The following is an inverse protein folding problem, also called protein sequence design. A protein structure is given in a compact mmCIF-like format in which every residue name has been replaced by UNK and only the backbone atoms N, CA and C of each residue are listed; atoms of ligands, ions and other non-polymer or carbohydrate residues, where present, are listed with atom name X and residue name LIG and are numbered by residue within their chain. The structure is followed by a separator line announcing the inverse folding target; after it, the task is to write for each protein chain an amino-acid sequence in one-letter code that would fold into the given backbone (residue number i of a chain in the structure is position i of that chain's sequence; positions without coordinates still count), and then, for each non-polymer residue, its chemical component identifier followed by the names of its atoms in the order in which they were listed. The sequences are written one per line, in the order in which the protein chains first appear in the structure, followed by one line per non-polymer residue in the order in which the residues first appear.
data_IF_687468451209
#
_entry.id   IF_687468451209
#
_cell.length_a   1.000
_cell.length_b   1.000
_cell.length_c   1.000
_cell.angle_alpha   90.00
_cell.angle_beta   90.00
_cell.angle_gamma   90.00
#
_symmetry.space_group_name_H-M   'P 1'
#
loop_
_entity.id
_entity.type
_entity.pdbx_description
1 polymer ?
#
# COMPACT_ATOMS: atom_id res chain seq x y z
N UNK A 1 23.66 -27.36 7.48
CA UNK A 1 22.23 -27.26 6.55
C UNK A 1 22.69 -25.60 6.54
N UNK A 2 23.02 -24.74 5.65
CA UNK A 2 23.21 -23.28 6.06
C UNK A 2 22.19 -22.70 5.96
N UNK A 3 22.32 -21.76 6.23
CA UNK A 3 21.21 -20.57 6.83
C UNK A 3 20.10 -20.29 5.70
N UNK A 4 20.56 -20.02 4.94
CA UNK A 4 19.69 -19.49 3.72
C UNK A 4 18.86 -20.64 2.82
N UNK A 5 19.43 -22.08 3.40
CA UNK A 5 18.35 -23.00 3.12
C UNK A 5 16.85 -23.12 3.93
N UNK A 6 17.14 -22.67 5.18
CA UNK A 6 16.42 -22.55 6.60
C UNK A 6 15.15 -21.36 6.17
N UNK A 7 15.80 -20.39 5.23
CA UNK A 7 15.15 -19.01 5.39
C UNK A 7 13.77 -18.99 3.99
N UNK A 8 15.00 -19.99 3.28
CA UNK A 8 14.16 -20.42 1.90
C UNK A 8 12.28 -21.41 2.23
N UNK A 9 13.19 -22.49 3.17
CA UNK A 9 12.07 -23.13 3.61
C UNK A 9 10.94 -22.69 4.31
N UNK A 10 11.10 -21.92 5.39
CA UNK A 10 10.20 -20.86 5.71
C UNK A 10 9.40 -19.76 4.56
N UNK A 11 9.84 -18.93 3.98
CA UNK A 11 9.54 -18.41 3.34
C UNK A 11 8.09 -19.24 2.48
N UNK A 12 8.53 -20.45 2.05
CA UNK A 12 7.42 -21.51 1.28
C UNK A 12 6.32 -21.79 2.24
N UNK A 13 6.52 -22.50 3.49
CA UNK A 13 6.03 -22.39 4.11
C UNK A 13 4.78 -21.43 4.81
N UNK A 14 5.46 -20.24 4.41
CA UNK A 14 4.48 -18.72 4.90
C UNK A 14 3.71 -18.08 3.80
N UNK A 15 4.20 -18.42 2.20
CA UNK A 15 3.42 -18.27 1.16
C UNK A 15 2.50 -19.43 1.28
N UNK A 16 2.60 -20.74 1.90
CA UNK A 16 1.51 -21.63 1.81
C UNK A 16 0.50 -21.70 2.44
N UNK A 17 0.65 -20.44 3.87
CA UNK A 17 0.00 -20.40 5.11
C UNK A 17 -1.29 -19.07 4.34
N UNK A 18 -0.64 -18.18 3.34
CA UNK A 18 -0.96 -16.80 3.18
C UNK A 18 -2.11 -17.05 2.13
N UNK A 19 -1.61 -18.54 1.19
CA UNK A 19 -2.63 -19.08 0.08
C UNK A 19 -4.13 -19.19 0.72
N UNK A 20 -3.48 -20.01 1.74
CA UNK A 20 -4.87 -21.18 2.19
C UNK A 20 -5.59 -19.94 3.43
N UNK A 21 -4.94 -19.20 3.73
CA UNK A 21 -5.71 -17.72 4.26
C UNK A 21 -6.66 -17.52 3.44
N UNK A 22 -5.97 -16.93 2.16
CA UNK A 22 -6.45 -15.96 1.15
C UNK A 22 -7.28 -17.00 0.68
N UNK A 23 -7.69 -18.11 0.37
CA UNK A 23 -8.80 -19.24 0.43
C UNK A 23 -10.00 -18.75 0.65
N UNK A 24 -9.43 -19.65 2.42
CA UNK A 24 -10.52 -19.57 3.20
C UNK A 24 -11.32 -18.38 3.83
N UNK A 25 -10.54 -17.22 3.74
CA UNK A 25 -10.98 -16.26 4.48
C UNK A 25 -11.71 -15.07 3.28
N UNK A 26 -10.40 -14.65 2.61
CA UNK A 26 -10.82 -13.10 2.04
C UNK A 26 -11.82 -14.05 1.13
N UNK A 27 -11.69 -15.08 -0.36
CA UNK A 27 -12.48 -15.57 -1.05
C UNK A 27 -14.01 -16.05 -0.94
N UNK A 28 -14.33 -15.94 0.88
CA UNK A 28 -15.43 -16.07 0.78
C UNK A 28 -16.50 -14.55 0.64
N UNK A 29 -15.54 -13.50 1.64
CA UNK A 29 -15.75 -12.54 1.83
C UNK A 29 -16.19 -11.51 0.50
N UNK A 30 -15.53 -11.71 -0.80
CA UNK A 30 -15.51 -11.32 -2.03
C UNK A 30 -16.64 -10.42 -2.65
N UNK A 31 -17.60 -11.37 -2.51
CA UNK A 31 -19.46 -10.77 -3.40
C UNK A 31 -20.23 -10.67 -1.76
N UNK A 32 -19.59 -11.07 -1.03
CA UNK A 32 -20.81 -10.81 0.34
C UNK A 32 -20.32 -10.07 1.68
N UNK A 33 -19.47 -9.06 1.24
CA UNK A 33 -19.19 -8.08 2.66
C UNK A 33 -18.61 -6.61 1.72
N UNK A 34 -18.85 -5.73 2.87
CA UNK A 34 -18.77 -4.14 2.45
C UNK A 34 -17.34 -4.08 1.58
N UNK A 35 -17.08 -3.33 1.09
CA UNK A 35 -15.46 -2.65 0.46
C UNK A 35 -14.75 -2.76 1.63
N UNK A 36 -14.89 -2.01 2.68
CA UNK A 36 -14.37 -1.77 3.73
C UNK A 36 -13.67 -3.07 3.92
N UNK A 37 -14.31 -3.80 5.05
CA UNK A 37 -14.12 -5.28 5.46
C UNK A 37 -13.16 -6.39 4.30
N UNK A 38 -13.82 -6.26 2.58
CA UNK A 38 -12.76 -6.91 1.80
C UNK A 38 -11.38 -6.11 1.70
N UNK A 39 -11.24 -4.81 1.70
CA UNK A 39 -9.99 -4.25 1.76
C UNK A 39 -9.37 -4.23 2.79
N UNK A 40 -9.67 -4.13 3.71
CA UNK A 40 -8.70 -4.59 5.13
C UNK A 40 -8.21 -6.10 5.13
N UNK A 41 -8.97 -6.90 5.36
CA UNK A 41 -8.90 -8.50 5.16
C UNK A 41 -7.81 -8.45 3.78
N UNK A 42 -8.06 -7.87 2.29
CA UNK A 42 -6.76 -7.97 1.47
C UNK A 42 -5.76 -7.45 1.95
N UNK A 43 -5.60 -6.25 2.27
CA UNK A 43 -4.43 -5.41 3.30
C UNK A 43 -3.69 -6.41 3.71
N UNK A 44 -4.60 -7.46 4.60
CA UNK A 44 -3.77 -8.47 5.55
C UNK A 44 -3.01 -9.38 4.88
N UNK A 45 -3.30 -9.74 3.58
CA UNK A 45 -3.06 -11.03 2.58
C UNK A 45 -1.71 -10.07 2.06
N UNK A 46 -1.89 -9.17 1.92
CA UNK A 46 -0.57 -8.40 0.92
C UNK A 46 0.73 -7.82 1.97
N UNK A 47 0.40 -7.68 3.07
CA UNK A 47 0.92 -6.97 4.33
C UNK A 47 1.61 -8.42 4.62
N UNK A 48 1.20 -9.67 4.79
CA UNK A 48 2.01 -10.47 5.32
C UNK A 48 2.84 -11.68 3.49
N UNK A 49 2.59 -10.93 2.69
CA UNK A 49 3.41 -11.26 1.26
C UNK A 49 4.66 -10.63 1.42
N UNK A 50 4.23 -9.21 1.24
CA UNK A 50 5.23 -7.86 1.73
C UNK A 50 6.43 -8.84 2.30
N UNK A 51 5.85 -9.02 3.34
CA UNK A 51 6.98 -9.59 4.86
C UNK A 51 7.46 -10.53 4.86
N UNK A 52 7.14 -11.63 3.84
CA UNK A 52 7.55 -12.79 3.13
C UNK A 52 8.82 -12.24 2.57
N UNK A 53 8.45 -11.38 1.27
CA UNK A 53 9.33 -11.01 0.80
C UNK A 53 10.80 -10.19 1.12
N UNK A 54 9.97 -9.60 2.37
CA UNK A 54 11.04 -9.04 2.96
C UNK A 54 11.98 -9.64 4.23
N UNK A 55 11.78 -11.14 4.41
CA UNK A 55 12.49 -12.12 5.46
C UNK A 55 13.88 -12.15 4.78
N UNK A 56 14.44 -11.86 3.93
CA UNK A 56 15.51 -12.36 3.78
C UNK A 56 16.52 -11.01 3.51
N UNK A 57 15.86 -9.85 4.02
CA UNK A 57 16.55 -8.53 3.96
C UNK A 57 16.63 -8.16 5.87
N UNK A 58 15.87 -8.92 6.37
CA UNK A 58 15.72 -8.06 7.34
C UNK A 58 16.86 -9.52 8.34
N UNK A 59 17.64 -8.40 9.55
CA UNK A 59 18.48 -9.16 10.33
C UNK A 59 17.32 -9.66 11.41
N UNK A 60 17.84 -11.29 11.57
CA UNK A 60 16.82 -12.28 12.26
C UNK A 60 17.55 -11.68 13.25
N UNK A 61 17.00 -11.16 14.71
CA UNK A 61 17.45 -10.51 15.75
C UNK A 61 17.47 -11.97 16.72
N UNK A 62 18.03 -12.90 16.72
CA UNK A 62 18.16 -13.65 17.27
C UNK A 62 17.25 -14.10 18.89
N UNK A 63 16.23 -13.36 19.25
CA UNK A 63 15.12 -12.91 19.95
C UNK A 63 14.34 -14.31 20.08
N UNK A 64 14.95 -15.62 20.00
CA UNK A 64 13.76 -16.82 19.72
C UNK A 64 12.68 -16.88 21.00
N UNK A 65 11.08 -17.22 20.36
CA UNK A 65 10.09 -17.27 21.63
C UNK A 65 10.43 -18.66 21.34
N UNK A 66 10.54 -19.13 22.67
CA UNK A 66 10.08 -20.37 23.31
C UNK A 66 8.36 -20.70 22.93
N UNK A 67 8.05 -21.75 22.10
CA UNK A 67 6.70 -22.10 21.88
C UNK A 67 6.55 -23.36 23.03
N UNK A 68 5.32 -23.65 23.24
CA UNK A 68 5.09 -24.46 24.51
C UNK A 68 5.36 -26.32 23.95
N UNK A 69 5.41 -25.95 22.73
CA UNK A 69 5.43 -27.35 21.83
C UNK A 69 7.31 -28.02 21.52
N UNK A 70 8.17 -26.86 22.34
CA UNK A 70 9.28 -26.90 22.00
C UNK A 70 9.59 -26.22 20.88
N UNK A 71 9.06 -26.06 19.88
CA UNK A 71 9.43 -25.19 18.60
C UNK A 71 9.98 -23.88 18.96
N UNK A 72 11.00 -22.96 18.19
CA UNK A 72 11.43 -21.77 18.49
C UNK A 72 10.77 -20.34 17.28
N UNK A 73 10.25 -19.91 17.55
CA UNK A 73 9.78 -18.44 16.77
C UNK A 73 10.52 -17.30 16.89
N UNK A 74 11.09 -17.07 15.73
CA UNK A 74 12.16 -16.00 15.89
C UNK A 74 11.42 -14.63 15.69
N UNK A 75 11.99 -13.75 16.83
CA UNK A 75 11.24 -12.64 17.12
C UNK A 75 11.84 -11.77 15.98
N UNK A 76 11.16 -11.12 14.96
CA UNK A 76 11.34 -9.99 13.83
C UNK A 76 11.34 -8.89 14.50
N UNK A 77 11.86 -8.06 14.97
CA UNK A 77 12.10 -6.55 15.22
C UNK A 77 11.64 -5.92 14.33
N UNK A 78 10.46 -5.00 13.81
CA UNK A 78 10.33 -4.39 12.34
C UNK A 78 10.10 -2.84 12.33
N UNK A 79 10.62 -2.05 11.05
CA UNK A 79 10.70 -0.78 11.20
C UNK A 79 10.28 -0.74 9.80
N UNK A 80 9.73 0.15 9.30
CA UNK A 80 9.62 0.74 8.21
C UNK A 80 8.91 0.14 6.76
N UNK A 81 7.67 -0.27 7.33
CA UNK A 81 6.71 -0.51 5.91
C UNK A 81 6.40 -0.23 4.99
N UNK A 82 6.78 1.37 5.13
CA UNK A 82 6.57 2.04 3.71
C UNK A 82 8.01 1.31 2.75
N UNK A 83 9.00 0.81 3.57
CA UNK A 83 9.90 0.57 2.65
C UNK A 83 9.80 -0.93 2.00
N UNK A 84 9.58 -1.53 2.67
CA UNK A 84 8.52 -2.86 2.52
C UNK A 84 7.40 -2.84 1.40
N UNK A 85 6.56 -1.82 0.99
CA UNK A 85 5.59 -1.77 0.25
C UNK A 85 6.39 -1.46 -1.18
N UNK A 86 7.67 -0.42 -0.94
CA UNK A 86 8.24 0.00 -2.52
C UNK A 86 9.14 -0.96 -2.77
N UNK A 87 9.71 -1.67 -1.65
CA UNK A 87 10.16 -2.91 -2.16
C UNK A 87 9.57 -4.00 -3.67
N UNK A 88 8.53 -4.19 -2.92
CA UNK A 88 7.65 -5.28 -3.46
C UNK A 88 6.60 -4.47 -4.68
N UNK A 89 6.90 -3.31 -4.54
CA UNK A 89 6.37 -2.55 -5.80
C UNK A 89 7.17 -2.60 -7.07
N UNK A 90 8.32 -2.26 -6.56
CA UNK A 90 9.72 -2.60 -7.27
C UNK A 90 9.68 -3.84 -8.30
N UNK A 91 9.66 -4.93 -7.62
CA UNK A 91 9.53 -6.07 -7.86
C UNK A 91 8.42 -6.58 -9.10
N UNK A 92 7.21 -5.82 -8.35
CA UNK A 92 5.73 -6.05 -9.49
C UNK A 92 6.63 -5.02 -10.79
N UNK A 93 6.79 -4.16 -10.36
CA UNK A 93 6.99 -2.88 -11.86
C UNK A 93 7.96 -3.61 -12.90
N UNK A 94 8.99 -4.93 -12.39
CA UNK A 94 9.47 -5.60 -13.67
C UNK A 94 8.47 -6.27 -14.34
N UNK A 95 7.49 -6.98 -14.16
CA UNK A 95 6.51 -6.93 -15.14
C UNK A 95 5.54 -6.31 -15.99
N UNK A 96 6.26 -5.43 -17.20
CA UNK A 96 5.44 -4.51 -17.58
C UNK A 96 4.60 -4.74 -18.24
N UNK A 97 4.01 -5.82 -18.71
CA UNK A 97 2.71 -6.33 -19.22
C UNK A 97 1.26 -6.58 -18.44
N UNK A 98 1.99 -7.08 -16.77
CA UNK A 98 0.73 -6.95 -15.72
C UNK A 98 0.29 -5.53 -15.49
N UNK A 99 1.49 -4.45 -15.17
CA UNK A 99 1.37 -3.20 -15.24
C UNK A 99 0.68 -2.46 -16.26
N UNK A 100 0.61 -2.54 -17.57
CA UNK A 100 -0.22 -2.26 -18.92
C UNK A 100 -1.36 -2.98 -18.51
N UNK A 101 -1.54 -3.95 -17.67
CA UNK A 101 -3.11 -4.85 -18.22
C UNK A 101 -3.33 -3.73 -16.83
N UNK A 102 -3.15 -3.99 -16.10
CA UNK A 102 -3.60 -3.66 -14.80
C UNK A 102 -4.10 -2.11 -14.81
N UNK A 103 -3.25 -0.88 -15.16
CA UNK A 103 -3.41 0.31 -15.65
C UNK A 103 -4.90 0.52 -16.76
N UNK A 104 -4.46 -0.39 -17.90
CA UNK A 104 -5.91 -0.77 -18.95
C UNK A 104 -7.23 -0.91 -18.39
N UNK A 105 -7.11 -2.21 -17.26
CA UNK A 105 -8.51 -2.57 -16.72
C UNK A 105 -9.08 -1.88 -15.84
N UNK A 106 -7.91 -1.02 -15.14
CA UNK A 106 -8.58 -0.20 -13.98
C UNK A 106 -8.29 1.38 -14.05
N UNK A 107 -8.58 1.59 -15.73
CA UNK A 107 -8.28 2.95 -16.43
C UNK A 107 -8.82 4.52 -16.08
N UNK A 108 -10.43 4.28 -15.78
CA UNK A 108 -11.48 5.23 -15.25
C UNK A 108 -11.00 5.49 -13.66
N UNK A 109 -10.79 4.20 -12.98
CA UNK A 109 -10.14 4.14 -11.79
C UNK A 109 -8.92 4.82 -11.28
N UNK A 110 -8.21 4.69 -11.84
CA UNK A 110 -6.77 5.56 -11.72
C UNK A 110 -7.02 6.35 -12.26
N UNK A 111 -7.90 7.28 -13.33
CA UNK A 111 -8.16 8.49 -13.52
C UNK A 111 -8.74 9.16 -12.59
N UNK A 112 -9.65 8.92 -11.65
CA UNK A 112 -10.81 9.15 -10.83
C UNK A 112 -9.90 9.49 -9.71
N UNK A 113 -9.00 8.58 -9.25
CA UNK A 113 -7.41 8.88 -8.08
C UNK A 113 -6.62 9.76 -8.85
N UNK A 114 -5.95 9.97 -9.96
CA UNK A 114 -5.40 10.85 -10.11
C UNK A 114 -5.98 12.35 -9.84
N UNK A 115 -6.95 12.61 -10.21
CA UNK A 115 -7.72 13.71 -10.14
C UNK A 115 -8.36 14.04 -8.59
N UNK A 116 -8.24 13.25 -8.08
CA UNK A 116 -8.64 13.44 -6.36
C UNK A 116 -8.25 14.57 -5.55
N UNK A 117 -9.22 15.00 -5.00
CA UNK A 117 -8.70 15.96 -3.98
C UNK A 117 -8.77 15.44 -2.56
N UNK A 118 -7.81 15.67 -1.95
CA UNK A 118 -7.68 15.34 -0.37
C UNK A 118 -9.05 15.98 0.60
N UNK A 119 -9.58 15.22 0.99
CA UNK A 119 -10.37 15.52 2.32
C UNK A 119 -9.88 15.62 3.71
N UNK A 120 -9.28 16.47 3.91
CA UNK A 120 -8.64 16.70 5.10
C UNK A 120 -8.81 17.91 5.97
N UNK A 121 -9.25 17.83 7.34
CA UNK A 121 -9.64 19.09 8.07
C UNK A 121 -8.26 20.06 8.21
N UNK A 122 -8.88 21.60 8.11
CA UNK A 122 -7.96 22.41 8.29
C UNK A 122 -8.68 23.94 9.13
N UNK A 123 -7.77 24.46 10.03
CA UNK A 123 -8.52 25.65 10.45
C UNK A 123 -9.82 26.15 9.43
N UNK A 124 -10.73 26.63 9.64
CA UNK A 124 -11.54 27.66 9.02
C UNK A 124 -10.88 28.54 8.33
N UNK A 125 -11.42 28.94 6.98
CA UNK A 125 -10.89 29.80 5.91
C UNK A 125 -9.42 29.54 5.31
N UNK A 126 -8.26 28.34 5.91
CA UNK A 126 -7.32 27.58 5.14
C UNK A 126 -7.77 27.26 3.60
N UNK A 127 -6.97 28.43 3.34
CA UNK A 127 -6.99 28.21 1.39
C UNK A 127 -5.44 27.47 0.92
N UNK A 128 -4.32 27.89 2.09
CA UNK A 128 -3.17 27.80 1.52
C UNK A 128 -2.25 27.56 3.06
N UNK A 129 -1.55 26.35 2.68
CA UNK A 129 -0.36 26.40 4.02
C UNK A 129 0.91 27.13 3.46
N UNK A 130 1.39 27.75 4.44
CA UNK A 130 2.74 28.54 4.78
C UNK A 130 3.71 28.15 4.71
N UNK A 131 4.47 27.45 4.50
CA UNK A 131 5.65 26.80 5.71
C UNK A 131 7.55 27.23 4.79
N UNK A 132 8.11 26.97 6.09
CA UNK A 132 9.71 27.35 5.44
C UNK A 132 10.21 26.11 5.95
N UNK A 133 11.35 25.96 5.29
CA UNK A 133 12.34 24.99 5.14
C UNK A 133 13.41 25.64 4.60
N UNK A 134 14.41 24.86 4.80
CA UNK A 134 16.22 25.19 4.53
C UNK A 134 16.31 27.04 4.33
N UNK A 135 15.62 27.72 5.01
CA UNK A 135 15.37 28.76 4.67
C UNK A 135 14.71 29.44 3.54
N UNK A 136 14.09 28.60 3.09
CA UNK A 136 13.39 28.63 1.90
C UNK A 136 11.59 28.70 2.02
N UNK A 137 11.10 30.07 2.21
CA UNK A 137 9.56 29.89 2.44
C UNK A 137 8.51 29.40 0.81
N UNK A 138 8.03 28.93 1.41
CA UNK A 138 6.68 27.78 0.56
C UNK A 138 5.57 27.53 0.49
N UNK A 139 5.02 28.14 -0.26
CA UNK A 139 3.24 28.02 -0.13
C UNK A 139 2.52 26.98 -1.39
N UNK A 140 1.49 26.28 -0.48
CA UNK A 140 0.64 25.49 -1.08
C UNK A 140 -0.62 26.10 -1.37
N UNK A 141 -1.29 25.89 -2.59
CA UNK A 141 -2.55 26.04 -2.82
C UNK A 141 -3.26 25.23 -2.43
N UNK A 142 -4.64 24.83 -1.11
CA UNK A 142 -5.27 23.50 -1.03
C UNK A 142 -6.22 22.70 -1.92
N UNK A 143 -6.32 23.66 -3.23
CA UNK A 143 -7.35 23.24 -4.13
C UNK A 143 -6.34 22.96 -5.55
N UNK A 144 -5.55 22.83 -5.27
CA UNK A 144 -4.26 22.71 -6.69
C UNK A 144 -4.06 21.19 -6.01
N UNK A 145 -3.77 20.77 -4.54
CA UNK A 145 -3.35 19.12 -3.96
C UNK A 145 -4.51 18.34 -4.73
N UNK A 146 -3.65 17.42 -5.10
CA UNK A 146 -4.20 15.90 -5.80
C UNK A 146 -4.08 14.85 -4.75
N UNK A 147 -4.61 14.01 -4.33
CA UNK A 147 -4.44 12.66 -3.80
C UNK A 147 -4.67 12.38 -2.55
N UNK A 148 -4.24 11.51 -1.77
CA UNK A 148 -4.22 10.88 -0.37
C UNK A 148 -3.11 10.97 0.51
N UNK A 149 -3.76 11.80 1.77
CA UNK A 149 -2.99 12.51 2.66
C UNK A 149 -1.97 11.59 3.60
N UNK A 150 -0.91 11.17 3.84
CA UNK A 150 -0.17 10.34 4.65
C UNK A 150 -0.40 11.15 6.59
N UNK A 151 -1.20 10.01 7.05
CA UNK A 151 -1.36 10.55 8.64
C UNK A 151 -0.07 10.41 9.23
N UNK A 152 0.84 9.35 8.53
CA UNK A 152 2.11 9.33 8.94
C UNK A 152 3.18 10.30 9.09
N UNK A 153 2.91 11.01 7.87
CA UNK A 153 3.91 11.90 7.69
C UNK A 153 3.21 13.52 7.66
N UNK A 154 2.64 13.58 8.94
CA UNK A 154 2.08 15.36 8.79
C UNK A 154 3.03 16.32 10.03
N UNK A 155 2.78 17.09 9.53
CA UNK A 155 3.80 18.27 10.50
C UNK A 155 2.49 19.15 10.94
N UNK A 156 2.70 19.47 12.34
CA UNK A 156 1.43 20.61 12.96
C UNK A 156 2.30 21.57 13.08
N UNK A 157 1.79 23.07 11.99
CA UNK A 157 2.28 24.40 12.24
C UNK A 157 2.16 25.00 13.00
N UNK A 158 3.09 25.84 13.50
CA UNK A 158 2.56 26.92 14.79
C UNK A 158 0.92 27.52 14.93
N UNK A 159 0.44 27.65 13.76
CA UNK A 159 -0.39 28.70 13.33
C UNK A 159 -1.75 27.33 13.37
N UNK A 160 -2.03 25.82 13.79
CA UNK A 160 -2.58 25.35 13.90
C UNK A 160 -2.84 24.32 12.12
N UNK A 161 -2.11 25.01 11.20
CA UNK A 161 -2.70 23.93 9.98
C UNK A 161 -1.83 22.87 9.98
N UNK A 162 -2.46 22.00 9.64
CA UNK A 162 -1.68 20.97 9.07
C UNK A 162 -1.25 20.63 7.98
N UNK A 163 0.16 20.38 7.59
CA UNK A 163 0.75 20.00 6.14
C UNK A 163 0.99 18.39 6.41
N UNK A 164 0.60 17.87 5.27
CA UNK A 164 1.05 16.46 4.48
C UNK A 164 1.44 16.17 4.07
N UNK A 165 2.45 14.94 3.79
CA UNK A 165 2.69 13.75 2.25
C UNK A 165 1.50 13.90 2.21
N UNK A 166 1.58 13.79 0.52
CA UNK A 166 0.61 13.65 -0.24
C UNK A 166 0.80 11.81 -1.60
N UNK A 167 -0.39 11.00 -1.20
CA UNK A 167 0.33 10.15 -2.31
C UNK A 167 -0.84 10.18 -3.59
N UNK A 168 0.07 10.70 -4.36
CA UNK A 168 -0.73 11.22 -6.12
C UNK A 168 -0.02 10.04 -6.80
N UNK A 169 -1.46 10.20 -7.76
CA UNK A 169 -0.87 9.19 -8.87
C UNK A 169 -0.63 10.24 -10.15
N UNK A 170 0.46 10.06 -11.07
CA UNK A 170 0.63 10.78 -12.34
C UNK A 170 0.61 10.21 -13.39
N UNK A 171 -0.75 9.51 -14.03
CA UNK A 171 -0.87 9.34 -15.18
C UNK A 171 -1.38 9.45 -16.43
N UNK A 172 -0.77 9.05 -17.58
CA UNK A 172 -1.28 10.00 -18.79
C UNK A 172 -1.10 8.38 -19.30
N UNK A 173 -2.51 8.70 -20.32
CA UNK A 173 -2.65 7.75 -21.58
C UNK A 173 -2.72 8.57 -22.84
N UNK A 174 -2.61 8.03 -24.03
CA UNK A 174 -2.14 8.34 -25.31
C UNK A 174 -3.79 8.56 -26.00
N UNK A 175 -3.95 8.95 -27.28
CA UNK A 175 -4.85 8.98 -27.46
C UNK A 175 -5.41 7.39 -28.13
N UNK A 176 -4.94 7.01 -27.92
CA UNK A 176 -4.88 5.13 -28.58
C UNK A 176 -5.47 4.49 -27.45
N UNK A 177 -5.52 4.98 -25.93
CA UNK A 177 -5.31 4.99 -24.51
C UNK A 177 -4.37 3.46 -24.24
N UNK A 178 -3.11 3.61 -24.66
CA UNK A 178 -2.20 3.30 -24.23
C UNK A 178 -1.57 3.49 -23.54
N UNK A 179 -0.66 3.37 -21.90
CA UNK A 179 -0.10 3.82 -20.52
C UNK A 179 0.99 4.62 -21.39
N UNK A 180 1.21 5.95 -21.27
CA UNK A 180 2.12 6.74 -21.43
C UNK A 180 3.86 6.66 -20.03
N UNK A 181 2.88 6.69 -18.98
CA UNK A 181 3.65 6.61 -17.91
C UNK A 181 4.34 5.52 -17.81
N UNK A 182 5.44 5.88 -16.82
CA UNK A 182 6.41 4.92 -16.71
C UNK A 182 6.07 3.96 -16.11
N UNK A 183 5.52 2.92 -16.04
CA UNK A 183 5.63 1.24 -15.53
C UNK A 183 5.82 1.62 -14.22
N UNK A 184 7.57 1.69 -13.79
CA UNK A 184 7.67 1.41 -12.40
C UNK A 184 7.64 2.62 -11.33
N UNK A 185 6.97 3.83 -12.32
CA UNK A 185 6.61 4.73 -11.30
C UNK A 185 5.17 4.95 -11.02
N UNK A 186 4.63 4.17 -12.15
CA UNK A 186 3.01 3.94 -11.96
C UNK A 186 2.77 3.33 -10.46
N UNK A 187 3.62 1.86 -10.56
CA UNK A 187 3.53 0.69 -9.73
C UNK A 187 3.38 1.44 -8.41
N UNK A 188 4.72 1.94 -8.14
CA UNK A 188 4.89 2.48 -7.02
C UNK A 188 3.90 3.63 -6.38
N UNK A 189 3.68 4.61 -7.21
CA UNK A 189 2.37 5.27 -6.51
C UNK A 189 1.35 4.95 -6.63
N UNK A 190 1.04 3.77 -7.40
CA UNK A 190 -0.28 3.15 -7.00
C UNK A 190 -0.14 2.50 -5.28
N UNK A 191 0.72 1.61 -5.15
CA UNK A 191 1.43 1.13 -3.64
C UNK A 191 1.08 2.10 -2.60
N UNK A 192 1.79 3.42 -2.99
CA UNK A 192 2.07 4.08 -2.11
C UNK A 192 0.49 4.53 -1.97
N UNK A 193 -0.44 4.78 -2.34
CA UNK A 193 -1.60 5.11 -2.53
C UNK A 193 -2.54 3.85 -1.84
N UNK A 194 -2.44 3.18 -2.30
CA UNK A 194 -2.93 1.97 -1.19
C UNK A 194 -2.67 2.15 0.25
N UNK A 195 -1.32 2.14 0.67
CA UNK A 195 -1.18 2.24 1.48
C UNK A 195 -1.15 3.24 2.43
N UNK A 196 -1.69 4.55 1.89
CA UNK A 196 -1.95 5.16 2.23
C UNK A 196 -3.57 5.84 2.89
N UNK A 197 -4.24 5.19 1.55
CA UNK A 197 -5.55 4.52 1.84
C UNK A 197 -5.78 3.73 3.20
N UNK A 198 -5.43 2.38 3.42
CA UNK A 198 -5.03 1.85 4.31
C UNK A 198 -4.80 2.46 5.54
N UNK A 199 -3.67 3.06 5.72
CA UNK A 199 -3.62 4.32 6.69
C UNK A 199 -4.77 4.94 7.12
N UNK A 200 -4.95 5.90 6.42
CA UNK A 200 -6.53 6.73 6.31
C UNK A 200 -7.57 5.67 7.21
N UNK A 201 -7.63 4.37 6.89
CA UNK A 201 -9.06 3.30 7.26
C UNK A 201 -8.39 3.48 8.81
N UNK A 202 -7.21 2.65 9.15
CA UNK A 202 -7.19 2.58 10.21
C UNK A 202 -6.80 3.34 11.51
N UNK A 203 -6.26 4.28 10.97
CA UNK A 203 -5.80 5.53 12.02
C UNK A 203 -6.71 6.66 12.05
N UNK A 204 -7.14 6.57 10.65
CA UNK A 204 -8.20 7.84 10.86
C UNK A 204 -9.38 8.36 11.24
N UNK A 205 -9.59 6.90 12.27
CA UNK A 205 -10.90 6.51 12.99
C UNK A 205 -12.29 6.52 11.92
N UNK A 206 -12.82 5.97 12.82
CA UNK A 206 -14.16 5.11 12.01
C UNK A 206 -14.96 6.00 12.08
N UNK A 207 -14.90 6.86 12.11
CA UNK A 207 -16.08 8.59 12.18
C UNK A 207 -15.28 9.47 10.90
N UNK A 208 -14.38 9.26 10.43
CA UNK A 208 -13.84 10.00 9.57
C UNK A 208 -14.39 9.23 8.35
N UNK A 209 -14.52 8.15 8.27
CA UNK A 209 -14.94 7.36 7.20
C UNK A 209 -16.04 7.23 6.55
N UNK A 210 -16.47 8.61 6.41
CA UNK A 210 -17.70 9.08 5.47
C UNK A 210 -17.83 8.70 4.22
N UNK A 211 -19.18 8.82 3.59
CA UNK A 211 -19.66 8.51 1.77
C UNK A 211 -18.45 8.10 1.06
N UNK A 212 -17.97 9.53 1.23
CA UNK A 212 -16.87 9.72 -0.13
C UNK A 212 -15.76 8.72 -0.04
N UNK A 213 -15.24 8.05 1.15
CA UNK A 213 -13.93 7.27 1.25
C UNK A 213 -14.95 5.50 0.91
N UNK A 214 -16.26 5.73 0.75
CA UNK A 214 -16.53 4.19 0.59
C UNK A 214 -16.22 3.86 -1.13
N UNK A 215 -16.40 4.70 -1.61
CA UNK A 215 -16.35 4.94 -3.13
C UNK A 215 -14.89 4.73 -3.52
N UNK A 216 -13.87 5.28 -2.91
CA UNK A 216 -12.20 5.19 -3.10
C UNK A 216 -12.08 3.91 -2.97
N UNK A 217 -12.62 3.44 -1.85
CA UNK A 217 -12.29 1.60 -1.15
C UNK A 217 -13.07 0.77 -2.50
N UNK A 218 -14.30 1.20 -2.83
CA UNK A 218 -14.49 0.20 -3.74
C UNK A 218 -14.04 -0.04 -5.33
N UNK A 219 -13.45 0.77 -6.08
CA UNK A 219 -12.63 1.56 -6.52
C UNK A 219 -11.23 0.54 -6.62
N UNK A 220 -10.69 0.68 -5.27
CA UNK A 220 -8.99 0.62 -4.94
C UNK A 220 -9.24 -1.28 -4.41
N UNK A 221 -10.35 -1.64 -3.75
CA UNK A 221 -9.94 -3.01 -3.46
C UNK A 221 -10.09 -3.73 -4.65
N UNK A 222 -10.10 -3.55 -6.05
CA UNK A 222 -10.34 -4.72 -6.77
C UNK A 222 -8.86 -4.78 -7.53
N UNK A 223 -8.43 -3.32 -7.38
CA UNK A 223 -7.00 -2.96 -7.94
C UNK A 223 -6.11 -3.73 -7.10
N UNK A 224 -5.95 -3.73 -5.63
CA UNK A 224 -5.34 -4.28 -4.84
C UNK A 224 -5.92 -5.52 -5.08
N UNK A 225 -7.15 -6.11 -5.08
CA UNK A 225 -7.23 -7.75 -5.30
C UNK A 225 -6.40 -8.71 -6.57
N UNK A 226 -6.08 -7.86 -7.95
CA UNK A 226 -5.34 -7.89 -8.59
C UNK A 226 -3.60 -8.29 -8.39
N UNK A 227 -3.68 -7.07 -7.55
CA UNK A 227 -2.05 -7.19 -7.21
C UNK A 227 -1.44 -8.62 -6.19
N UNK A 228 -2.98 -8.90 -5.19
CA UNK A 228 -2.51 -9.93 -4.44
C UNK A 228 -2.67 -11.33 -5.58
N UNK A 229 -4.09 -11.28 -6.17
CA UNK A 229 -3.72 -12.82 -7.11
C UNK A 229 -2.47 -13.02 -7.24
N UNK A 230 -2.07 -11.77 -8.46
CA UNK A 230 -0.82 -11.94 -9.25
C UNK A 230 0.78 -11.86 -8.20
N UNK A 231 0.71 -11.47 -7.52
CA UNK A 231 1.62 -12.31 -6.56
C UNK A 231 1.27 -13.38 -5.83
N UNK A 232 -0.02 -14.05 -5.35
CA UNK A 232 -0.28 -15.33 -5.17
C UNK A 232 -0.01 -16.43 -6.11
N UNK A 233 0.53 -15.92 -7.80
CA UNK A 233 0.63 -17.14 -8.68
C UNK A 233 2.09 -17.05 -8.71
N UNK A 234 2.49 -15.61 -9.03
CA UNK A 234 3.78 -15.01 -9.40
C UNK A 234 4.89 -15.57 -8.12
N UNK A 235 5.12 -16.96 -7.68
CA UNK A 235 5.77 -16.82 -6.39
C UNK A 235 6.80 -16.07 -6.12
N UNK A 236 7.85 -16.52 -7.28
CA UNK A 236 9.46 -15.63 -7.31
C UNK A 236 9.27 -14.42 -6.96
N UNK A 237 8.59 -13.70 -6.64
CA UNK A 237 8.27 -12.00 -6.06
C UNK A 237 8.46 -12.36 -4.90
N UNK A 238 7.82 -13.18 -4.30
CA UNK A 238 8.00 -13.57 -2.97
C UNK A 238 9.02 -13.86 -2.32
N UNK A 239 9.33 -14.86 -2.68
CA UNK A 239 10.38 -15.54 -2.75
C UNK A 239 11.60 -15.43 -3.11
N UNK A 240 12.13 -14.33 -2.50
CA UNK A 240 13.25 -13.75 -2.50
C UNK A 240 14.89 -14.86 -2.26
N UNK A 241 15.88 -14.98 -3.43
CA UNK A 241 16.78 -16.04 -2.91
C UNK A 241 17.90 -15.56 -2.20
#
# INVERSE_FOLDING_TARGET
MKAENVVHDFQRERLRDIRDWYKRIYRPLRNNSQPLIRYIVLWSVFNALYNVADLSNTPIIQDVIPLSDGRVKPRIRRTGDRNKVVNIAAQVANDKDFVRQLAGKYKEALTDLATRRPSVSQPNDTSEIRFEKDGTSYVIQLDEVVGIASLDNRMFLPDGTVLFEYANLDIQFDDKGGLVTNEESLMHQIMLMLYQLRNNIVHGGSAAFGMMKKHLVEQTVHILEDIVDYLLTHEKLVLTA
#
